data_IF_250972037925
#
_entry.id   IF_250972037925
#
_cell.length_a   1.000
_cell.length_b   1.000
_cell.length_c   1.000
_cell.angle_alpha   90.00
_cell.angle_beta   90.00
_cell.angle_gamma   90.00
#
_symmetry.space_group_name_H-M   'P 1'
#
loop_
_entity.id
_entity.type
_entity.pdbx_description
1 polymer ?
#
# COMPACT_ATOMS: atom_id res chain seq x y z
N UNK A 1 -2.69 -4.77 33.23
CA UNK A 1 -2.20 -3.92 32.07
C UNK A 1 -3.20 -4.16 30.93
N UNK A 2 -3.77 -2.68 30.65
CA UNK A 2 -4.50 -2.74 29.35
C UNK A 2 -4.24 -2.90 28.16
N UNK A 3 -3.40 -3.96 27.26
CA UNK A 3 -2.99 -3.86 26.51
C UNK A 3 -4.23 -3.04 25.23
N UNK A 4 -4.74 -1.47 24.84
CA UNK A 4 -5.59 -1.29 23.92
C UNK A 4 -4.63 -2.10 22.47
N UNK A 5 -5.74 -2.38 22.09
CA UNK A 5 -5.34 -3.11 20.92
C UNK A 5 -5.57 -1.69 19.76
N UNK A 6 -4.73 -1.07 19.32
CA UNK A 6 -4.84 -0.46 18.36
C UNK A 6 -5.04 -0.85 17.01
N UNK A 7 -6.39 -0.42 16.82
CA UNK A 7 -7.16 -0.62 15.69
C UNK A 7 -6.29 -0.19 14.35
N UNK A 8 -5.83 -1.56 13.75
CA UNK A 8 -5.26 -1.32 12.32
C UNK A 8 -6.07 -0.49 11.53
N UNK A 9 -5.82 0.63 10.82
CA UNK A 9 -6.73 1.23 10.06
C UNK A 9 -6.80 0.46 8.98
N UNK A 10 -7.59 -0.56 8.16
CA UNK A 10 -7.30 -1.12 7.08
C UNK A 10 -8.17 -0.59 5.74
N UNK A 11 -7.60 -0.33 4.93
CA UNK A 11 -8.45 -0.04 3.41
C UNK A 11 -8.60 -1.34 2.86
N UNK A 12 -9.76 -0.98 2.04
CA UNK A 12 -9.86 -2.24 0.93
C UNK A 12 -9.93 -1.77 0.01
N UNK A 13 -9.58 -2.56 -1.46
CA UNK A 13 -9.54 -2.06 -2.90
C UNK A 13 -9.06 -3.14 -3.45
N UNK A 14 -10.19 -2.91 -4.93
CA UNK A 14 -10.45 -3.88 -5.85
C UNK A 14 -8.93 -3.55 -6.67
N UNK A 15 -7.97 -5.04 -6.84
CA UNK A 15 -7.25 -4.92 -7.95
C UNK A 15 -8.33 -4.40 -9.52
N UNK A 16 -7.12 -3.71 -9.85
CA UNK A 16 -8.06 -3.65 -11.40
C UNK A 16 -6.78 -4.12 -12.53
N UNK A 17 -7.26 -4.49 -13.43
CA UNK A 17 -7.12 -5.41 -14.65
C UNK A 17 -6.43 -4.17 -15.47
N UNK A 18 -5.24 -3.98 -16.63
CA UNK A 18 -4.05 -2.62 -16.62
C UNK A 18 -5.08 -3.01 -18.07
N UNK A 19 -6.01 -3.63 -18.52
CA UNK A 19 -6.64 -3.67 -19.86
C UNK A 19 -5.34 -3.88 -21.16
N UNK A 20 -4.63 -3.66 -21.55
CA UNK A 20 -3.64 -3.62 -22.17
C UNK A 20 -3.11 -5.05 -22.56
N UNK A 21 -3.48 -6.24 -22.19
CA UNK A 21 -3.87 -7.42 -22.61
C UNK A 21 -2.19 -8.25 -22.35
N UNK A 22 -1.80 -7.49 -21.45
CA UNK A 22 -0.19 -7.96 -21.00
C UNK A 22 -0.48 -8.94 -19.70
N UNK A 23 -1.43 -9.39 -19.35
CA UNK A 23 -1.95 -10.24 -18.27
C UNK A 23 -1.59 -9.67 -16.63
N UNK A 24 -0.86 -8.48 -16.28
CA UNK A 24 -0.50 -7.24 -15.27
C UNK A 24 -2.04 -6.89 -14.69
N UNK A 25 -1.67 -5.97 -13.45
CA UNK A 25 -2.64 -5.14 -12.75
C UNK A 25 -1.87 -4.40 -12.59
N UNK A 26 -2.56 -3.37 -11.97
CA UNK A 26 -2.29 -2.21 -10.60
C UNK A 26 -3.19 -2.26 -9.17
N UNK A 27 -3.38 -2.14 -7.90
CA UNK A 27 -3.81 -1.50 -7.57
C UNK A 27 -4.50 0.32 -7.20
N UNK A 28 -4.91 1.06 -7.43
CA UNK A 28 -5.36 2.30 -6.87
C UNK A 28 -5.25 2.60 -5.09
N UNK A 29 -4.63 3.18 -4.75
CA UNK A 29 -4.23 3.76 -3.58
C UNK A 29 -5.15 5.06 -2.84
N UNK A 30 -5.84 4.94 -2.40
CA UNK A 30 -6.91 5.81 -1.88
C UNK A 30 -6.37 7.18 -1.67
N UNK A 31 -6.39 8.14 -2.13
CA UNK A 31 -6.00 9.44 -2.09
C UNK A 31 -5.16 10.00 -0.22
N UNK A 32 -6.35 9.43 0.49
CA UNK A 32 -6.66 9.90 1.74
C UNK A 32 -5.61 9.02 2.96
N UNK A 33 -5.34 8.14 2.00
CA UNK A 33 -4.28 7.05 2.42
C UNK A 33 -2.94 7.74 2.22
N UNK A 34 -2.31 7.35 1.26
CA UNK A 34 -1.54 8.63 0.56
C UNK A 34 -1.05 9.74 1.15
N UNK A 35 -1.84 10.75 1.13
CA UNK A 35 -1.92 11.52 2.37
C UNK A 35 -1.12 11.66 4.11
N UNK A 36 -2.15 10.60 4.39
CA UNK A 36 -1.71 10.02 5.33
C UNK A 36 -0.23 9.62 5.71
N UNK A 37 0.10 8.75 4.69
CA UNK A 37 1.40 8.08 4.84
C UNK A 37 2.56 9.12 4.02
N UNK A 38 2.11 9.94 3.37
CA UNK A 38 2.97 11.37 2.88
C UNK A 38 3.58 10.59 1.70
N UNK A 39 2.86 9.86 0.66
CA UNK A 39 3.63 9.75 -0.24
C UNK A 39 3.02 10.09 -1.28
N UNK A 40 3.88 10.52 -2.49
CA UNK A 40 3.84 11.17 -3.23
C UNK A 40 4.60 10.84 -5.21
N UNK A 41 4.13 11.46 -6.00
CA UNK A 41 4.74 10.79 -6.69
C UNK A 41 6.35 11.19 -6.83
N UNK A 42 7.44 9.97 -7.56
CA UNK A 42 8.37 10.50 -7.69
C UNK A 42 8.90 9.90 -5.72
N UNK A 43 8.08 9.81 -4.86
CA UNK A 43 8.97 8.70 -3.79
C UNK A 43 9.68 7.53 -4.18
N UNK A 44 10.61 6.94 -3.50
CA UNK A 44 11.36 5.54 -3.80
C UNK A 44 10.65 5.38 -2.80
N UNK A 45 9.82 3.52 -3.08
CA UNK A 45 8.59 2.81 -2.10
C UNK A 45 9.61 1.37 -2.54
N UNK A 46 10.51 0.88 -0.72
CA UNK A 46 10.56 -0.56 -0.99
C UNK A 46 9.62 -1.54 -1.04
N UNK A 47 9.54 -2.26 -1.55
CA UNK A 47 8.70 -3.63 -1.79
C UNK A 47 9.46 -4.63 -1.44
N UNK A 48 8.76 -5.57 -0.04
CA UNK A 48 9.36 -6.57 0.87
C UNK A 48 7.84 -7.57 0.32
N UNK A 49 8.58 -9.03 0.56
CA UNK A 49 7.37 -10.02 1.10
C UNK A 49 7.64 -10.53 2.55
N UNK A 50 7.09 -10.78 3.47
CA UNK A 50 7.20 -10.58 4.59
C UNK A 50 5.59 -11.89 5.18
N UNK A 51 5.96 -12.95 5.44
CA UNK A 51 4.89 -13.42 5.82
C UNK A 51 3.54 -13.98 4.78
N UNK A 52 4.07 -14.17 3.20
CA UNK A 52 3.17 -14.28 2.25
C UNK A 52 2.24 -12.64 1.64
N UNK A 53 2.97 -12.14 2.45
CA UNK A 53 2.38 -10.36 2.27
C UNK A 53 3.13 -9.48 1.70
N UNK A 54 2.80 -8.70 0.60
CA UNK A 54 3.95 -7.80 0.27
C UNK A 54 4.01 -6.13 1.17
N UNK A 55 4.36 -6.05 1.63
CA UNK A 55 5.36 -5.01 2.35
C UNK A 55 5.58 -3.69 1.64
N UNK A 56 5.01 -2.47 1.85
CA UNK A 56 5.39 -1.88 0.94
C UNK A 56 5.86 -0.22 2.09
N UNK A 57 7.08 -0.05 2.65
CA UNK A 57 7.73 1.09 3.20
C UNK A 57 8.01 2.22 1.99
N UNK A 58 8.22 3.47 2.77
CA UNK A 58 8.61 4.97 2.25
C UNK A 58 10.10 4.26 2.28
N UNK A 59 10.98 4.71 1.30
CA UNK A 59 12.54 4.50 1.65
C UNK A 59 13.04 6.16 1.96
N UNK A 60 12.91 6.45 3.04
CA UNK A 60 13.54 7.70 3.53
C UNK A 60 14.76 7.91 3.05
N UNK A 61 14.96 8.63 2.17
CA UNK A 61 16.45 9.65 1.40
C UNK A 61 17.52 10.23 2.57
#
# INVERSE_FOLDING_TARGET
MRFTEKSLKKWEVSIVDAGDGSGDCYVQFPSELLKKLDWHEGDVINIDIVNDQLLLTKLNG
#
